data_IF_319014595505
#
_entry.id   IF_319014595505
#
_cell.length_a   1.000
_cell.length_b   1.000
_cell.length_c   1.000
_cell.angle_alpha   90.00
_cell.angle_beta   90.00
_cell.angle_gamma   90.00
#
_symmetry.space_group_name_H-M   'P 1'
#
loop_
_entity.id
_entity.type
_entity.pdbx_description
1 polymer ?
#
# COMPACT_ATOMS: atom_id res chain seq x y z
N UNK A 1 14.85 -29.47 20.97
CA UNK A 1 13.23 -28.80 20.87
C UNK A 1 13.56 -27.60 21.41
N UNK A 2 12.61 -26.47 20.05
CA UNK A 2 13.07 -25.28 20.15
C UNK A 2 11.47 -24.88 21.03
N UNK A 3 11.98 -24.71 22.32
CA UNK A 3 10.58 -23.97 23.05
C UNK A 3 10.12 -22.70 22.61
N UNK A 4 9.20 -21.87 22.57
CA UNK A 4 8.44 -20.92 22.48
C UNK A 4 7.97 -20.04 24.00
N UNK A 5 8.11 -18.83 24.20
CA UNK A 5 7.65 -18.38 24.79
C UNK A 5 6.01 -18.60 25.85
N UNK A 6 5.12 -18.83 24.73
CA UNK A 6 4.27 -19.41 24.97
C UNK A 6 3.82 -20.79 25.55
N UNK A 7 5.05 -21.93 25.22
CA UNK A 7 5.29 -22.88 25.88
C UNK A 7 5.64 -23.20 27.25
N UNK A 8 6.14 -22.41 27.91
CA UNK A 8 6.72 -22.14 29.15
C UNK A 8 5.59 -21.72 29.90
N UNK A 9 4.48 -20.36 29.36
CA UNK A 9 3.68 -20.04 29.84
C UNK A 9 2.82 -21.22 30.02
N UNK A 10 2.00 -21.97 29.26
CA UNK A 10 1.14 -23.61 29.44
C UNK A 10 2.08 -24.43 30.22
N UNK A 11 3.12 -24.42 30.69
CA UNK A 11 3.63 -25.56 31.58
C UNK A 11 3.41 -24.55 32.72
N UNK A 12 4.20 -23.13 33.20
CA UNK A 12 3.40 -22.60 34.03
C UNK A 12 2.18 -22.52 34.86
N UNK A 13 1.21 -22.14 33.78
CA UNK A 13 -0.47 -23.26 33.66
C UNK A 13 -0.48 -24.31 34.70
N UNK A 14 -0.39 -24.75 33.72
CA UNK A 14 -0.32 -26.47 34.32
C UNK A 14 0.10 -26.54 35.54
N UNK A 15 1.36 -26.12 36.19
CA UNK A 15 1.22 -26.28 37.54
C UNK A 15 0.82 -25.61 38.39
N UNK A 16 0.42 -24.23 38.13
CA UNK A 16 -0.89 -23.44 38.85
C UNK A 16 -1.59 -24.21 39.16
N UNK A 17 -1.97 -24.93 37.83
CA UNK A 17 -3.52 -25.96 38.32
C UNK A 17 -3.24 -27.44 39.60
N UNK A 18 -2.13 -27.90 38.86
CA UNK A 18 -1.66 -28.70 40.11
C UNK A 18 -1.46 -28.10 41.56
N UNK A 19 -1.48 -27.08 41.79
CA UNK A 19 -1.35 -26.11 43.07
C UNK A 19 0.02 -26.41 43.79
N UNK A 20 1.03 -26.33 42.65
CA UNK A 20 2.84 -26.02 42.83
C UNK A 20 2.84 -24.88 43.42
N UNK A 21 3.96 -25.03 44.54
CA UNK A 21 4.30 -23.53 44.45
C UNK A 21 4.98 -22.65 43.66
N UNK A 22 5.51 -21.58 43.46
CA UNK A 22 5.95 -20.92 42.32
C UNK A 22 7.52 -21.22 42.94
N UNK A 23 7.94 -21.53 43.36
CA UNK A 23 9.37 -21.42 44.18
C UNK A 23 9.78 -23.24 43.69
N UNK A 24 8.91 -24.53 43.84
CA UNK A 24 8.35 -25.49 42.77
C UNK A 24 8.74 -25.67 41.18
N UNK A 25 7.59 -24.37 41.06
CA UNK A 25 7.69 -24.82 39.27
C UNK A 25 8.95 -24.28 39.03
N UNK A 26 9.00 -23.04 39.34
CA UNK A 26 10.68 -22.43 38.99
C UNK A 26 11.79 -23.41 39.32
N UNK A 27 12.05 -24.00 40.02
CA UNK A 27 12.88 -25.49 40.28
C UNK A 27 13.06 -26.64 38.86
N UNK A 28 11.51 -27.20 38.72
CA UNK A 28 11.36 -28.15 38.43
C UNK A 28 11.79 -27.45 36.50
N UNK A 29 11.50 -26.31 36.41
CA UNK A 29 11.51 -25.47 35.02
C UNK A 29 12.85 -25.79 34.62
N UNK A 30 13.81 -25.12 35.89
CA UNK A 30 15.36 -24.96 35.64
C UNK A 30 15.98 -26.45 35.50
N UNK A 31 15.32 -27.33 36.35
CA UNK A 31 15.95 -28.61 36.26
C UNK A 31 15.64 -29.49 35.20
N UNK A 32 14.38 -29.06 34.30
CA UNK A 32 14.32 -29.61 33.12
C UNK A 32 14.91 -28.73 32.15
N UNK A 33 14.84 -27.52 31.36
CA UNK A 33 15.38 -26.79 30.67
C UNK A 33 16.12 -26.28 30.87
N UNK A 34 16.99 -25.96 32.26
CA UNK A 34 18.34 -24.72 32.24
C UNK A 34 18.09 -24.18 31.67
N UNK A 35 19.14 -22.87 30.58
CA UNK A 35 19.09 -22.14 30.38
C UNK A 35 18.00 -21.63 29.62
N UNK A 36 17.21 -22.68 28.88
CA UNK A 36 16.04 -21.80 28.45
C UNK A 36 14.63 -21.44 29.34
N UNK A 37 14.86 -21.86 30.78
CA UNK A 37 14.34 -21.96 31.66
C UNK A 37 13.97 -20.64 31.73
N UNK A 38 12.60 -19.83 31.66
CA UNK A 38 12.18 -18.20 32.52
C UNK A 38 12.63 -18.04 33.95
N UNK A 39 12.76 -16.84 34.30
CA UNK A 39 13.15 -16.46 34.95
C UNK A 39 12.61 -16.63 36.45
N UNK A 40 12.49 -16.77 37.59
CA UNK A 40 11.82 -16.66 38.31
C UNK A 40 10.75 -15.74 39.17
N UNK A 41 10.89 -14.52 38.51
CA UNK A 41 10.39 -13.43 38.27
C UNK A 41 9.24 -13.46 37.27
N UNK A 42 9.79 -14.09 36.27
CA UNK A 42 8.40 -14.57 34.89
C UNK A 42 7.61 -15.11 35.71
N UNK A 43 8.05 -16.13 36.27
CA UNK A 43 6.83 -17.60 37.25
C UNK A 43 5.53 -16.76 38.14
N UNK A 44 6.49 -16.03 39.06
CA UNK A 44 6.08 -15.00 39.88
C UNK A 44 5.20 -14.58 38.98
N UNK A 45 5.11 -13.62 37.84
CA UNK A 45 4.65 -12.62 37.72
C UNK A 45 3.09 -13.70 36.73
N UNK A 46 3.69 -14.51 36.00
CA UNK A 46 2.20 -15.48 35.25
C UNK A 46 1.54 -16.08 36.46
N UNK A 47 2.00 -16.85 37.61
CA UNK A 47 1.06 -16.69 38.84
C UNK A 47 0.17 -16.39 39.13
N UNK A 48 0.82 -14.83 39.50
CA UNK A 48 0.11 -13.74 39.36
C UNK A 48 -1.13 -13.06 38.37
N UNK A 49 -0.93 -13.21 37.81
CA UNK A 49 -1.46 -13.11 36.36
C UNK A 49 -2.80 -14.27 36.09
N UNK A 50 -2.40 -15.69 36.68
CA UNK A 50 -3.17 -16.59 37.07
C UNK A 50 -4.66 -16.77 37.87
N UNK A 51 -3.88 -16.07 39.31
CA UNK A 51 -4.69 -15.94 40.58
C UNK A 51 -5.47 -14.36 39.97
N UNK A 52 -5.43 -13.63 38.95
CA UNK A 52 -6.38 -12.51 38.48
C UNK A 52 -7.38 -13.55 37.41
N UNK A 53 -7.26 -14.35 37.18
CA UNK A 53 -8.10 -15.16 36.43
C UNK A 53 -7.87 -14.68 34.92
N UNK A 54 -6.21 -14.50 34.48
CA UNK A 54 -5.94 -13.98 33.26
C UNK A 54 -6.22 -15.72 32.03
N UNK A 55 -7.14 -15.25 31.56
CA UNK A 55 -7.53 -16.37 30.35
C UNK A 55 -7.11 -16.90 29.00
N UNK A 56 -6.15 -15.76 29.00
CA UNK A 56 -4.98 -15.90 27.54
C UNK A 56 -3.37 -16.13 27.79
N UNK A 57 -2.71 -16.85 26.94
CA UNK A 57 -0.90 -17.47 27.22
C UNK A 57 -0.57 -16.58 26.50
N UNK A 58 -1.48 -15.53 25.63
CA UNK A 58 -0.92 -14.53 24.49
C UNK A 58 -0.45 -13.52 24.97
N UNK A 59 1.19 -12.74 24.46
CA UNK A 59 0.87 -11.44 25.07
C UNK A 59 -0.36 -10.60 24.68
N UNK A 60 -0.35 -9.30 25.77
CA UNK A 60 -1.19 -8.50 25.36
C UNK A 60 -0.79 -7.77 24.46
N UNK A 61 -1.41 -6.89 23.42
CA UNK A 61 -1.26 -5.86 22.88
C UNK A 61 -0.64 -4.67 23.20
N UNK A 62 1.42 -4.72 22.94
CA UNK A 62 1.53 -3.73 23.64
C UNK A 62 1.57 -2.01 23.33
N UNK A 63 1.17 -1.56 24.36
CA UNK A 63 0.47 -0.19 24.41
C UNK A 63 1.86 0.70 23.73
N UNK A 64 1.78 0.89 22.04
CA UNK A 64 2.85 1.23 21.48
C UNK A 64 3.04 3.06 22.11
N UNK A 65 4.28 4.14 21.83
CA UNK A 65 3.48 5.12 22.09
C UNK A 65 2.56 6.07 21.18
N UNK A 66 1.47 6.46 21.52
CA UNK A 66 0.43 6.49 20.68
C UNK A 66 1.26 7.93 19.78
N UNK A 67 0.52 7.66 18.33
CA UNK A 67 1.45 9.23 17.55
C UNK A 67 0.40 10.01 18.26
N UNK A 68 1.67 11.21 18.86
CA UNK A 68 1.32 12.68 19.03
C UNK A 68 0.70 12.98 18.02
N UNK A 69 0.77 13.16 17.08
CA UNK A 69 0.48 13.74 16.01
C UNK A 69 -0.45 12.99 14.70
N UNK A 70 -1.21 11.64 15.38
CA UNK A 70 -2.62 11.54 14.57
C UNK A 70 -3.80 11.42 15.82
N UNK A 71 -4.27 12.99 14.81
CA UNK A 71 -5.45 12.78 15.87
C UNK A 71 -6.28 12.67 14.54
N UNK A 72 -7.72 12.29 15.16
CA UNK A 72 -9.24 12.59 14.18
C UNK A 72 -9.23 14.21 13.13
N UNK A 73 -8.71 14.82 13.60
CA UNK A 73 -8.19 16.53 13.11
C UNK A 73 -7.51 16.50 12.15
N UNK A 74 -6.52 16.24 12.28
CA UNK A 74 -5.45 15.83 11.32
C UNK A 74 -5.88 14.73 10.57
N UNK A 75 -6.55 13.50 10.42
CA UNK A 75 -6.99 12.88 9.26
C UNK A 75 -7.83 13.42 8.49
N UNK A 76 -8.73 14.38 9.71
CA UNK A 76 -10.24 14.82 8.92
C UNK A 76 -9.36 16.43 7.88
N UNK A 77 -8.27 16.67 8.03
CA UNK A 77 -7.61 17.87 7.62
C UNK A 77 -6.71 17.31 6.50
N UNK A 78 -5.89 16.24 6.84
CA UNK A 78 -5.61 15.44 5.49
C UNK A 78 -6.48 15.25 4.39
N UNK A 79 -7.77 14.79 4.46
CA UNK A 79 -8.39 14.12 3.57
C UNK A 79 -9.44 15.83 2.94
N UNK A 80 -9.17 16.65 3.59
CA UNK A 80 -10.01 17.93 3.10
C UNK A 80 -8.56 18.80 2.22
N UNK A 81 -7.21 18.40 2.60
CA UNK A 81 -6.21 18.86 1.38
C UNK A 81 -6.36 17.79 0.35
N UNK A 82 -6.44 16.47 0.11
CA UNK A 82 -6.38 15.73 -0.70
C UNK A 82 -7.12 15.77 -1.97
N UNK A 83 -8.99 16.40 -1.36
CA UNK A 83 -9.86 16.88 -2.32
C UNK A 83 -9.72 17.97 -2.75
N UNK A 84 -9.13 19.19 -2.06
CA UNK A 84 -9.16 20.54 -2.62
C UNK A 84 -8.08 20.22 -4.02
N UNK A 85 -6.68 19.52 -3.44
CA UNK A 85 -5.85 19.35 -4.52
C UNK A 85 -5.28 18.06 -4.18
N UNK A 86 -5.51 17.05 -5.31
CA UNK A 86 -5.04 15.62 -5.10
C UNK A 86 -3.60 15.34 -5.29
N UNK A 87 -2.83 16.61 -6.37
CA UNK A 87 -1.19 16.29 -6.26
C UNK A 87 -0.42 17.05 -5.63
N UNK A 88 -1.01 17.18 -4.21
CA UNK A 88 -0.55 18.02 -2.68
C UNK A 88 0.66 16.68 -2.48
N UNK A 89 2.26 17.66 -2.19
CA UNK A 89 2.92 16.63 -1.70
C UNK A 89 3.36 16.52 -0.63
N UNK A 90 4.53 15.48 -0.21
CA UNK A 90 4.60 14.95 1.29
C UNK A 90 5.09 16.27 1.94
N UNK A 91 5.73 17.29 1.39
CA UNK A 91 6.41 18.89 1.85
C UNK A 91 5.03 19.77 2.54
N UNK A 92 4.05 19.94 1.07
CA UNK A 92 3.13 20.56 1.35
C UNK A 92 2.29 20.47 3.03
N UNK A 93 2.38 18.67 2.38
CA UNK A 93 1.67 17.72 3.86
C UNK A 93 1.67 18.32 5.45
N UNK A 94 3.45 18.29 5.12
CA UNK A 94 4.49 18.62 6.29
C UNK A 94 3.94 20.31 6.91
N UNK A 95 4.18 21.08 6.03
CA UNK A 95 4.08 22.21 6.18
C UNK A 95 2.41 22.93 6.44
N UNK A 96 1.86 22.32 5.79
CA UNK A 96 -0.06 22.62 6.58
C UNK A 96 -0.13 22.15 7.59
N UNK A 97 -0.15 20.36 8.05
CA UNK A 97 -0.65 20.19 9.09
C UNK A 97 0.49 20.17 10.19
N UNK A 98 1.73 20.54 9.88
CA UNK A 98 3.15 20.63 11.04
C UNK A 98 2.84 19.46 11.62
N UNK A 99 3.14 18.51 10.93
CA UNK A 99 3.40 16.63 11.26
C UNK A 99 4.34 16.49 10.44
N UNK A 100 5.12 15.26 11.57
CA UNK A 100 6.63 14.66 10.67
C UNK A 100 5.54 13.79 9.58
N UNK A 101 6.89 13.86 8.66
CA UNK A 101 6.51 12.88 7.24
C UNK A 101 6.22 11.63 7.79
N UNK A 102 7.13 11.00 9.05
CA UNK A 102 6.06 9.52 9.00
C UNK A 102 4.91 9.55 9.51
N UNK A 103 4.12 10.30 10.17
CA UNK A 103 2.85 10.66 10.93
C UNK A 103 1.68 10.61 9.39
N UNK A 104 2.00 11.17 8.62
CA UNK A 104 1.48 11.97 7.49
C UNK A 104 1.63 10.30 6.40
N UNK A 105 2.43 9.53 6.42
CA UNK A 105 2.55 8.18 5.88
C UNK A 105 1.33 7.50 6.46
N UNK A 106 1.33 7.38 7.64
CA UNK A 106 0.00 6.39 8.40
C UNK A 106 -0.92 7.18 8.52
N UNK A 107 -0.99 8.30 8.02
CA UNK A 107 -2.77 8.68 7.76
C UNK A 107 -2.95 8.65 6.11
N UNK A 108 -2.17 8.58 5.69
CA UNK A 108 -2.12 8.61 3.71
C UNK A 108 -2.85 6.83 4.35
N UNK A 109 -2.13 6.16 4.42
CA UNK A 109 -1.99 4.53 3.81
C UNK A 109 -3.38 4.13 4.97
N UNK A 110 -2.87 3.41 6.34
CA UNK A 110 -3.29 3.03 7.39
C UNK A 110 -4.80 4.15 7.65
N UNK A 111 -4.72 4.87 7.53
CA UNK A 111 -6.33 5.28 7.78
C UNK A 111 -7.00 6.25 6.67
N UNK A 112 -6.72 6.85 5.76
CA UNK A 112 -7.09 7.15 4.62
C UNK A 112 -7.31 5.67 3.49
N UNK A 113 -6.17 4.59 3.43
CA UNK A 113 -5.86 3.99 2.37
C UNK A 113 -5.74 4.82 1.12
N UNK A 114 -5.54 6.16 0.86
CA UNK A 114 -5.21 6.60 -0.09
C UNK A 114 -3.83 6.07 -0.84
N UNK A 115 -4.14 6.10 -2.06
CA UNK A 115 -2.55 5.57 -3.27
C UNK A 115 -2.63 6.81 -4.14
N UNK A 116 -0.93 6.84 -4.33
CA UNK A 116 -0.10 7.66 -5.46
C UNK A 116 -0.71 6.98 -6.65
N UNK A 117 -1.43 7.44 -7.59
CA UNK A 117 -1.68 7.10 -9.11
C UNK A 117 -1.08 7.92 -10.12
N UNK A 118 -0.40 7.81 -10.88
CA UNK A 118 -0.01 8.44 -12.21
C UNK A 118 -1.31 8.64 -12.74
N UNK A 119 -1.98 9.90 -13.71
CA UNK A 119 -3.06 9.93 -14.41
C UNK A 119 -2.71 9.31 -15.76
N UNK A 120 -3.76 8.49 -16.02
CA UNK A 120 -4.45 7.14 -17.44
C UNK A 120 -3.76 8.49 -18.57
N UNK A 121 -3.30 8.19 -19.44
CA UNK A 121 -3.09 9.13 -20.72
C UNK A 121 -3.90 8.27 -21.59
N UNK A 122 -5.22 8.89 -21.99
CA UNK A 122 -5.72 8.30 -23.42
C UNK A 122 -5.46 9.28 -24.14
N UNK A 123 -5.11 8.73 -25.82
CA UNK A 123 -4.94 9.26 -26.96
C UNK A 123 -6.04 10.83 -27.53
N UNK A 124 -6.69 10.13 -27.23
CA UNK A 124 -8.35 10.75 -27.48
C UNK A 124 -9.59 10.32 -26.96
N UNK A 125 -10.73 11.33 -26.52
CA UNK A 125 -11.64 11.39 -26.34
C UNK A 125 -12.75 11.25 -27.44
N UNK A 126 -12.72 9.27 -27.20
CA UNK A 126 -13.73 9.22 -28.75
C UNK A 126 -15.25 9.09 -28.29
N UNK A 127 -15.69 9.29 -29.06
CA UNK A 127 -17.02 9.06 -29.40
C UNK A 127 -17.94 7.77 -29.46
N UNK A 128 -19.22 8.20 -28.53
CA UNK A 128 -19.38 6.55 -28.81
C UNK A 128 -19.59 5.08 -29.98
N UNK A 129 -19.98 6.76 -31.36
CA UNK A 129 -20.01 6.10 -32.61
C UNK A 129 -18.24 5.66 -33.21
N UNK A 130 -17.24 6.24 -32.56
CA UNK A 130 -15.82 6.21 -32.73
C UNK A 130 -16.03 4.54 -31.81
N UNK A 131 -15.88 4.60 -30.73
CA UNK A 131 -16.03 3.76 -30.10
C UNK A 131 -16.54 2.29 -31.02
N UNK A 132 -17.88 2.43 -31.03
CA UNK A 132 -18.30 1.17 -31.93
C UNK A 132 -17.92 0.92 -32.79
N UNK A 133 -17.19 1.47 -34.33
CA UNK A 133 -16.97 1.21 -35.13
C UNK A 133 -15.33 0.80 -35.32
N UNK A 134 -14.58 1.50 -34.06
CA UNK A 134 -13.31 0.67 -33.57
C UNK A 134 -13.67 -1.15 -32.94
N UNK A 135 -14.47 -0.82 -32.25
CA UNK A 135 -15.17 -2.17 -31.30
C UNK A 135 -15.24 -3.50 -32.82
N UNK A 136 -16.05 -2.81 -33.89
CA UNK A 136 -16.64 -3.41 -35.09
C UNK A 136 -15.48 -3.60 -35.88
N UNK A 137 -14.70 -2.58 -36.03
CA UNK A 137 -13.30 -3.05 -37.18
C UNK A 137 -11.81 -3.93 -36.37
N UNK A 138 -12.52 -4.23 -35.10
CA UNK A 138 -11.23 -4.88 -34.67
C UNK A 138 -11.87 -6.50 -34.39
N UNK A 139 -13.00 -6.51 -34.22
CA UNK A 139 -13.96 -7.80 -34.86
C UNK A 139 -14.08 -8.45 -36.11
N UNK A 140 -13.77 -7.40 -36.95
CA UNK A 140 -13.41 -7.79 -38.77
C UNK A 140 -12.03 -8.69 -38.60
N UNK A 141 -11.08 -7.76 -37.71
CA UNK A 141 -9.71 -7.86 -37.98
C UNK A 141 -9.39 -9.21 -37.53
N UNK A 142 -10.10 -9.52 -36.53
CA UNK A 142 -9.96 -10.95 -35.59
C UNK A 142 -10.60 -12.13 -36.45
N UNK A 143 -11.86 -12.13 -37.02
CA UNK A 143 -12.39 -13.32 -37.76
C UNK A 143 -11.28 -13.49 -39.29
N UNK A 144 -11.03 -12.20 -39.89
CA UNK A 144 -10.25 -11.92 -41.04
C UNK A 144 -8.70 -12.74 -41.10
N UNK A 145 -8.24 -13.04 -39.71
CA UNK A 145 -7.02 -13.72 -39.25
C UNK A 145 -7.26 -15.09 -38.59
N UNK A 146 -8.66 -15.33 -38.43
CA UNK A 146 -8.74 -16.67 -37.49
C UNK A 146 -8.03 -16.07 -36.20
N UNK A 147 -7.78 -15.24 -35.59
CA UNK A 147 -7.84 -15.34 -34.09
C UNK A 147 -6.17 -14.91 -34.23
N UNK A 148 -5.36 -14.96 -34.96
CA UNK A 148 -3.86 -15.12 -35.40
C UNK A 148 -3.36 -16.54 -35.43
N UNK A 149 -4.25 -17.07 -35.73
CA UNK A 149 -3.87 -18.65 -36.85
C UNK A 149 -3.19 -18.22 -37.81
N UNK A 150 -3.93 -17.33 -38.68
CA UNK A 150 -3.14 -16.92 -39.69
C UNK A 150 -2.00 -15.97 -40.03
N UNK A 151 -0.65 -16.40 -40.55
CA UNK A 151 0.68 -16.03 -40.67
C UNK A 151 0.63 -14.63 -41.59
N UNK A 152 -0.92 -14.38 -42.32
CA UNK A 152 -0.53 -12.98 -43.20
C UNK A 152 -0.05 -11.89 -42.28
N UNK A 153 -0.54 -11.64 -41.61
CA UNK A 153 0.03 -10.97 -40.42
C UNK A 153 1.22 -9.90 -40.44
N UNK A 154 2.08 -10.86 -40.93
CA UNK A 154 3.49 -10.46 -40.89
C UNK A 154 3.59 -9.89 -42.44
N UNK A 155 3.08 -10.15 -43.58
CA UNK A 155 2.92 -9.44 -44.85
C UNK A 155 1.92 -7.95 -44.87
N UNK A 156 1.82 -7.99 -43.96
CA UNK A 156 1.27 -6.31 -43.77
C UNK A 156 2.54 -5.25 -43.33
N UNK A 157 2.80 -4.06 -44.03
CA UNK A 157 3.69 -3.00 -43.73
C UNK A 157 3.29 -2.14 -43.13
N UNK A 158 3.60 -1.84 -42.28
CA UNK A 158 2.87 -0.44 -41.36
C UNK A 158 3.94 0.90 -41.17
N UNK A 159 3.42 1.87 -41.42
CA UNK A 159 4.52 3.24 -41.35
C UNK A 159 3.57 4.24 -39.98
N UNK A 160 4.03 4.97 -39.15
CA UNK A 160 3.78 5.80 -38.69
C UNK A 160 4.76 6.80 -38.70
N UNK A 161 4.44 8.22 -38.59
CA UNK A 161 5.18 9.43 -38.35
C UNK A 161 5.72 10.05 -36.74
N UNK A 162 6.38 9.96 -35.62
CA UNK A 162 6.97 10.30 -34.66
C UNK A 162 7.32 11.53 -34.25
N UNK A 163 7.10 12.59 -33.74
CA UNK A 163 8.05 13.73 -33.62
C UNK A 163 8.63 13.76 -32.43
N UNK A 164 10.40 13.96 -32.23
CA UNK A 164 11.22 13.74 -31.21
C UNK A 164 11.29 15.65 -31.26
N UNK A 165 10.69 15.72 -29.94
CA UNK A 165 11.44 17.21 -28.99
C UNK A 165 12.26 17.13 -28.42
N UNK A 166 12.63 18.78 -28.59
CA UNK A 166 14.41 18.98 -28.30
C UNK A 166 13.63 19.46 -26.65
N UNK A 167 12.64 19.55 -25.72
CA UNK A 167 12.02 20.00 -24.46
C UNK A 167 11.44 18.52 -23.46
N UNK A 168 11.71 18.40 -22.63
CA UNK A 168 11.39 17.82 -21.65
C UNK A 168 9.61 17.90 -21.67
N UNK A 169 9.30 16.29 -21.36
CA UNK A 169 7.56 17.00 -21.53
C UNK A 169 7.48 16.25 -20.29
N UNK A 170 6.23 16.52 -19.76
CA UNK A 170 5.54 16.09 -18.10
C UNK A 170 5.99 14.67 -18.24
N UNK A 171 6.64 13.99 -16.71
CA UNK A 171 6.69 13.04 -16.67
C UNK A 171 5.55 12.34 -16.26
N UNK A 172 5.17 10.76 -16.71
CA UNK A 172 4.46 10.35 -15.81
C UNK A 172 4.06 10.45 -14.60
N UNK A 173 5.17 10.22 -13.73
CA UNK A 173 5.53 10.73 -12.15
C UNK A 173 5.04 12.13 -11.69
N UNK A 174 5.29 12.98 -12.64
CA UNK A 174 4.85 14.58 -12.25
C UNK A 174 3.41 14.51 -12.35
N UNK A 175 2.68 13.39 -13.15
CA UNK A 175 1.33 13.78 -13.17
C UNK A 175 0.19 12.76 -12.42
N UNK A 176 1.17 12.29 -10.95
CA UNK A 176 0.94 11.55 -10.17
C UNK A 176 0.39 12.24 -8.93
N UNK A 177 -0.88 11.63 -8.74
CA UNK A 177 -2.13 12.42 -7.84
C UNK A 177 -2.55 11.40 -6.46
N UNK A 178 -3.38 11.89 -5.54
CA UNK A 178 -3.56 10.94 -4.36
C UNK A 178 -5.04 10.33 -4.92
N UNK A 179 -5.35 9.46 -4.98
CA UNK A 179 -6.69 8.56 -5.27
C UNK A 179 -6.85 8.33 -4.14
N UNK A 180 -8.58 8.18 -3.84
CA UNK A 180 -8.87 7.25 -2.79
C UNK A 180 -9.43 5.52 -2.86
N UNK A 181 -9.53 4.92 -2.17
CA UNK A 181 -10.26 3.62 -2.35
C UNK A 181 -11.26 3.83 -2.78
N UNK A 182 -11.27 2.55 -4.04
CA UNK A 182 -12.52 2.72 -5.14
C UNK A 182 -12.69 3.33 -6.36
N UNK A 183 -11.98 4.63 -5.79
CA UNK A 183 -11.60 5.64 -7.21
C UNK A 183 -10.81 5.01 -8.27
N UNK A 184 -11.24 5.40 -9.40
CA UNK A 184 -10.45 5.27 -10.95
C UNK A 184 -9.64 6.65 -11.03
N UNK A 185 -8.31 6.57 -11.25
CA UNK A 185 -7.22 7.67 -11.36
C UNK A 185 -7.92 8.51 -12.83
N UNK A 186 -7.64 9.84 -12.59
CA UNK A 186 -7.62 10.40 -13.32
C UNK A 186 -7.49 10.35 -15.09
N UNK A 187 -8.32 10.31 -15.70
CA UNK A 187 -7.96 10.55 -17.47
C UNK A 187 -7.75 11.79 -18.09
N UNK A 188 -6.42 11.72 -18.70
CA UNK A 188 -5.71 12.69 -18.95
C UNK A 188 -5.92 12.28 -20.37
N UNK A 189 -6.54 13.38 -21.27
CA UNK A 189 -6.40 13.05 -22.41
C UNK A 189 -5.38 14.01 -23.37
N UNK A 190 -4.67 13.47 -24.21
CA UNK A 190 -3.74 14.23 -24.71
C UNK A 190 -4.18 15.30 -26.08
N UNK A 191 -4.50 16.23 -24.71
CA UNK A 191 -4.22 17.90 -26.07
C UNK A 191 -3.35 18.11 -26.81
N UNK A 192 -4.01 18.62 -28.01
CA UNK A 192 -3.53 19.21 -29.19
C UNK A 192 -2.92 20.84 -28.36
N UNK A 193 -1.56 20.52 -28.10
CA UNK A 193 -0.56 21.77 -27.58
C UNK A 193 -0.33 22.16 -29.07
N UNK A 194 -1.15 22.93 -29.58
CA UNK A 194 -1.62 23.97 -30.49
C UNK A 194 -0.43 25.38 -29.67
N UNK A 195 0.80 25.57 -29.44
CA UNK A 195 2.09 26.15 -28.59
C UNK A 195 3.13 26.29 -29.73
N UNK A 196 3.00 27.51 -30.35
CA UNK A 196 3.90 28.07 -30.99
C UNK A 196 4.69 27.02 -32.04
N UNK A 197 4.44 27.28 -33.63
CA UNK A 197 5.32 26.90 -34.73
C UNK A 197 6.68 27.59 -34.41
N UNK A 198 7.87 27.17 -33.74
CA UNK A 198 8.84 27.92 -33.89
C UNK A 198 9.90 26.58 -33.80
N UNK A 199 10.71 26.20 -34.63
CA UNK A 199 12.30 25.47 -34.83
C UNK A 199 12.21 24.20 -35.43
N UNK A 200 12.42 24.20 -36.49
CA UNK A 200 13.52 23.15 -36.99
C UNK A 200 13.43 21.93 -37.52
N UNK A 201 12.55 21.79 -38.43
CA UNK A 201 12.59 20.44 -39.06
C UNK A 201 14.30 19.42 -39.59
N UNK A 202 14.61 18.57 -38.81
CA UNK A 202 15.39 17.84 -39.85
C UNK A 202 14.69 16.51 -39.57
N UNK A 203 14.66 16.29 -41.33
CA UNK A 203 13.93 14.69 -42.20
C UNK A 203 15.43 13.96 -41.68
N UNK A 204 15.29 12.61 -41.19
CA UNK A 204 15.90 11.59 -41.59
C UNK A 204 15.27 11.07 -43.13
#
# INVERSE_FOLDING_TARGET
MELERRDFRAMMFYDFMRKISVEQSHDNLVEAFQDQAPSRRTVERWYLDFRRERTSLQDEARSGRPSTAVTPETIAAAETLIREDSRINYEQFAETLKIGKAAINTILHDYLGVRRSAARWIPHNLSEMQLEARVEWCKFMLKKFKGGEYKRVYDILTCDETWIYQYDLETKRQSSIWVFPGEDPLLKFAGLAALGKDDGCFFL
#
